data_IF_056814110382
#
_entry.id   IF_056814110382
#
_cell.length_a   1.000
_cell.length_b   1.000
_cell.length_c   1.000
_cell.angle_alpha   90.00
_cell.angle_beta   90.00
_cell.angle_gamma   90.00
#
_symmetry.space_group_name_H-M   'P 1'
#
loop_
_entity.id
_entity.type
_entity.pdbx_description
1 polymer ?
#
# COMPACT_ATOMS: atom_id res chain seq x y z
N UNK A 1 -58.00 -11.67 21.39
CA UNK A 1 -56.42 -12.12 22.04
C UNK A 1 -55.91 -11.59 19.97
N UNK A 2 -54.72 -11.03 20.69
CA UNK A 2 -53.62 -10.99 19.57
C UNK A 2 -52.17 -10.34 20.59
N UNK A 3 -51.74 -11.02 21.18
CA UNK A 3 -50.75 -9.90 22.07
C UNK A 3 -49.25 -10.19 21.46
N UNK A 4 -49.26 -8.38 21.52
CA UNK A 4 -47.65 -8.16 21.45
C UNK A 4 -47.07 -8.95 21.89
N UNK A 5 -45.89 -9.25 21.51
CA UNK A 5 -44.37 -9.36 21.53
C UNK A 5 -43.82 -8.66 20.99
N UNK A 6 -42.58 -7.86 21.85
CA UNK A 6 -41.71 -6.96 20.88
C UNK A 6 -40.48 -7.90 20.51
N UNK A 7 -40.11 -8.02 19.41
CA UNK A 7 -38.81 -7.67 19.13
C UNK A 7 -38.14 -6.71 18.76
N UNK A 8 -37.48 -6.56 19.81
CA UNK A 8 -36.58 -4.72 20.48
C UNK A 8 -36.06 -4.90 19.02
N UNK A 9 -35.95 -3.23 18.52
CA UNK A 9 -35.87 -2.65 18.09
C UNK A 9 -33.95 -2.63 18.67
N UNK A 10 -33.11 -3.49 19.08
CA UNK A 10 -31.61 -2.87 18.99
C UNK A 10 -31.11 -2.18 17.41
N UNK A 11 -31.94 -1.24 17.54
CA UNK A 11 -31.48 -0.11 16.36
C UNK A 11 -29.91 0.55 17.41
N UNK A 12 -29.47 -0.01 17.06
CA UNK A 12 -27.93 0.43 17.66
C UNK A 12 -28.25 1.81 17.42
N UNK A 13 -28.11 3.07 18.14
CA UNK A 13 -27.98 4.56 18.20
C UNK A 13 -27.55 4.70 16.58
N UNK A 14 -27.74 5.55 15.61
CA UNK A 14 -26.84 5.93 14.77
C UNK A 14 -25.71 6.25 15.44
N UNK A 15 -24.67 5.85 15.36
CA UNK A 15 -23.51 6.06 16.05
C UNK A 15 -23.06 7.33 14.58
N UNK A 16 -23.73 9.01 14.99
CA UNK A 16 -23.48 10.16 14.72
C UNK A 16 -22.27 9.82 14.49
N UNK A 17 -21.43 9.24 13.33
CA UNK A 17 -19.91 9.47 13.11
C UNK A 17 -19.51 10.84 13.49
N UNK A 18 -18.61 11.12 14.23
CA UNK A 18 -17.95 12.22 15.05
C UNK A 18 -17.72 13.19 13.93
N UNK A 19 -18.41 14.12 13.57
CA UNK A 19 -18.08 15.05 12.70
C UNK A 19 -16.11 15.31 12.88
N UNK A 20 -15.41 15.43 12.23
CA UNK A 20 -13.87 16.13 11.88
C UNK A 20 -14.11 17.30 11.39
N UNK A 21 -13.66 18.30 12.14
CA UNK A 21 -13.63 19.90 11.95
C UNK A 21 -12.39 20.06 11.36
N UNK A 22 -12.52 21.35 10.24
CA UNK A 22 -11.80 21.29 9.64
C UNK A 22 -10.30 21.89 10.53
N UNK A 23 -10.63 22.90 11.88
CA UNK A 23 -9.45 22.93 12.82
C UNK A 23 -9.51 21.89 13.01
N UNK A 24 -9.85 20.85 13.10
CA UNK A 24 -9.16 19.82 14.31
C UNK A 24 -8.21 18.82 13.15
N UNK A 25 -8.29 19.01 11.95
CA UNK A 25 -7.27 18.71 10.74
C UNK A 25 -5.85 19.25 10.34
N UNK A 26 -6.55 20.74 11.49
CA UNK A 26 -4.93 21.38 10.92
C UNK A 26 -4.10 21.78 12.00
N UNK A 27 -4.62 21.53 13.16
CA UNK A 27 -4.29 21.61 14.33
C UNK A 27 -3.24 20.55 15.13
N UNK A 28 -1.95 21.02 14.79
CA UNK A 28 -0.50 19.46 15.06
C UNK A 28 -1.06 18.60 16.36
N UNK A 29 -1.46 19.17 17.48
CA UNK A 29 -1.67 18.48 18.63
C UNK A 29 -2.72 17.22 18.39
N UNK A 30 -3.97 17.31 17.42
CA UNK A 30 -4.98 16.98 17.14
C UNK A 30 -4.91 15.39 17.05
N UNK A 31 -5.43 14.55 18.04
CA UNK A 31 -5.46 13.13 17.63
C UNK A 31 -7.31 12.99 16.71
N UNK A 32 -7.13 12.06 15.93
CA UNK A 32 -8.66 12.53 15.55
C UNK A 32 -8.85 10.72 15.55
N UNK A 33 -10.40 10.56 16.03
CA UNK A 33 -10.61 9.68 16.94
C UNK A 33 -11.73 8.83 16.13
N UNK A 34 -12.25 7.62 15.66
CA UNK A 34 -12.99 6.70 15.49
C UNK A 34 -13.40 5.54 16.20
N UNK A 35 -14.82 5.44 16.91
CA UNK A 35 -15.22 4.39 17.68
C UNK A 35 -14.04 4.57 19.50
N UNK A 36 -13.62 5.68 19.71
CA UNK A 36 -12.84 6.08 20.72
C UNK A 36 -11.43 5.59 20.58
N UNK A 37 -11.19 5.15 19.35
CA UNK A 37 -9.88 4.55 19.07
C UNK A 37 -8.77 5.79 18.41
N UNK A 38 -7.86 6.03 17.80
CA UNK A 38 -6.63 6.72 17.54
C UNK A 38 -6.90 6.56 16.30
N UNK A 39 -7.59 7.85 14.94
CA UNK A 39 -6.85 6.37 13.84
C UNK A 39 -5.35 7.40 13.33
N UNK A 40 -4.66 6.22 13.02
CA UNK A 40 -3.12 6.65 12.55
C UNK A 40 -3.01 6.62 11.52
N UNK A 41 -2.06 7.32 11.03
CA UNK A 41 -1.60 7.96 9.39
C UNK A 41 -0.15 7.54 9.44
N UNK A 42 0.35 6.87 8.51
CA UNK A 42 1.63 6.33 8.03
C UNK A 42 2.49 7.27 7.25
N UNK A 43 3.81 7.43 7.82
CA UNK A 43 4.92 7.75 6.36
C UNK A 43 5.11 6.07 6.00
N UNK A 44 5.63 5.66 4.59
CA UNK A 44 6.04 4.96 4.03
C UNK A 44 5.35 3.80 4.77
N UNK A 45 4.20 3.68 4.41
CA UNK A 45 3.00 2.70 5.01
C UNK A 45 3.59 2.01 6.35
N UNK A 46 5.05 2.00 7.05
CA UNK A 46 5.31 1.73 8.29
C UNK A 46 5.66 2.50 9.64
N UNK A 47 5.62 3.79 9.42
CA UNK A 47 6.28 5.06 10.36
C UNK A 47 4.86 5.78 10.87
N UNK A 48 3.92 5.35 11.77
CA UNK A 48 2.72 5.45 12.20
C UNK A 48 3.16 7.06 13.09
N UNK A 49 2.24 7.65 13.30
CA UNK A 49 2.05 8.73 13.59
C UNK A 49 0.34 8.77 14.41
N UNK A 50 -0.09 9.19 15.82
CA UNK A 50 -1.82 9.59 15.80
C UNK A 50 -1.97 11.29 15.67
N UNK A 51 -0.69 12.15 15.79
CA UNK A 51 -0.50 12.99 15.37
C UNK A 51 0.04 14.15 14.30
N UNK A 52 0.15 15.41 14.20
CA UNK A 52 0.99 16.13 12.72
C UNK A 52 2.10 16.31 13.84
N UNK A 53 1.79 16.77 15.16
CA UNK A 53 3.16 16.71 16.11
C UNK A 53 4.16 15.65 16.42
N UNK A 54 3.65 14.47 15.82
CA UNK A 54 4.75 13.51 16.35
C UNK A 54 5.26 13.49 15.02
N UNK A 55 5.05 13.52 14.03
CA UNK A 55 5.57 13.87 12.69
C UNK A 55 6.50 14.74 12.60
N UNK A 56 6.91 16.02 13.32
CA UNK A 56 7.56 17.13 12.95
C UNK A 56 9.09 16.13 13.45
N UNK A 57 9.33 16.10 14.54
CA UNK A 57 10.80 15.49 15.12
C UNK A 57 10.71 14.51 14.25
N UNK A 58 10.45 13.49 13.82
CA UNK A 58 10.82 12.66 12.80
C UNK A 58 11.02 13.03 11.34
N UNK A 59 10.45 14.30 10.89
CA UNK A 59 10.83 14.94 9.64
C UNK A 59 12.31 15.68 9.82
N UNK A 60 12.37 16.37 11.01
CA UNK A 60 13.68 16.88 10.90
C UNK A 60 15.06 16.24 11.47
N UNK A 61 14.75 14.82 12.50
CA UNK A 61 15.24 13.20 11.77
C UNK A 61 16.21 12.68 10.63
N UNK A 62 15.01 12.84 10.03
CA UNK A 62 15.62 12.68 8.60
C UNK A 62 16.46 13.80 7.70
N UNK A 63 15.95 15.10 7.69
CA UNK A 63 16.70 15.55 7.18
C UNK A 63 18.17 16.17 7.72
N UNK A 64 18.42 15.13 8.80
CA UNK A 64 19.50 15.28 9.60
C UNK A 64 20.32 13.95 9.39
N UNK A 65 19.59 13.09 8.39
CA UNK A 65 20.25 11.87 8.46
C UNK A 65 21.34 11.74 7.83
N UNK A 66 21.65 13.06 6.52
CA UNK A 66 22.35 12.26 6.13
C UNK A 66 23.23 14.16 5.60
N UNK A 67 24.56 14.07 5.96
CA UNK A 67 25.60 15.21 5.83
C UNK A 67 25.51 15.60 4.49
N UNK A 68 25.01 16.81 4.11
CA UNK A 68 25.04 17.35 3.03
C UNK A 68 26.39 17.83 3.03
N UNK A 69 26.90 17.94 1.87
CA UNK A 69 28.40 18.42 1.67
C UNK A 69 28.66 19.28 1.30
N UNK A 70 27.08 19.69 0.57
CA UNK A 70 27.28 21.32 -0.31
C UNK A 70 26.37 22.00 0.63
N UNK A 71 26.34 23.05 0.87
CA UNK A 71 25.25 24.21 1.73
C UNK A 71 24.07 24.61 0.14
N UNK A 72 24.32 24.32 -0.49
CA UNK A 72 23.66 24.85 -2.02
C UNK A 72 22.84 23.51 -1.87
N UNK A 73 23.29 22.07 -1.67
CA UNK A 73 22.24 20.95 -2.17
C UNK A 73 20.84 21.46 -1.31
N UNK A 74 19.72 21.75 -1.83
CA UNK A 74 18.51 21.56 -1.31
C UNK A 74 18.34 20.02 -1.16
N UNK A 75 18.80 19.41 -1.16
CA UNK A 75 18.07 17.84 -0.84
C UNK A 75 16.94 17.76 0.47
N UNK A 76 17.88 18.55 1.50
CA UNK A 76 17.19 18.56 2.70
C UNK A 76 15.74 19.28 2.91
N UNK A 77 15.87 20.13 2.38
CA UNK A 77 14.37 21.01 2.32
C UNK A 77 13.17 20.49 1.52
N UNK A 78 13.85 19.48 0.29
CA UNK A 78 13.09 18.95 -0.50
C UNK A 78 12.29 17.74 0.32
N UNK A 79 13.26 17.00 1.41
CA UNK A 79 12.72 15.77 1.36
C UNK A 79 11.90 16.01 2.93
N UNK A 80 12.13 17.70 3.64
CA UNK A 80 11.46 18.13 4.49
C UNK A 80 9.68 18.55 4.10
N UNK A 81 9.91 19.13 2.85
CA UNK A 81 8.49 19.38 2.20
C UNK A 81 7.91 17.94 1.60
N UNK A 82 8.68 16.84 1.17
CA UNK A 82 8.21 16.05 0.60
C UNK A 82 7.37 15.08 2.00
N UNK A 83 7.99 14.75 3.19
CA UNK A 83 7.90 14.35 4.19
C UNK A 83 6.58 15.21 4.45
N UNK A 84 6.60 16.25 5.01
CA UNK A 84 5.50 17.00 5.64
C UNK A 84 4.39 16.76 4.40
N UNK A 85 4.30 16.74 2.98
CA UNK A 85 3.22 16.47 2.18
C UNK A 85 2.33 15.25 3.07
N UNK A 86 3.54 14.46 2.67
CA UNK A 86 3.27 12.73 2.95
C UNK A 86 2.27 12.72 4.05
N UNK A 87 2.68 13.27 5.29
CA UNK A 87 2.40 12.80 6.52
C UNK A 87 1.06 13.92 6.71
N UNK A 88 0.66 14.42 5.91
CA UNK A 88 -0.38 15.29 6.07
C UNK A 88 -1.41 14.68 4.94
N UNK A 89 -1.03 14.10 3.51
CA UNK A 89 -2.02 13.43 3.83
C UNK A 89 -2.36 12.03 3.71
N UNK A 90 -1.39 11.67 4.82
CA UNK A 90 -1.86 10.43 5.51
C UNK A 90 -2.96 10.44 6.83
N UNK A 91 -2.98 11.99 7.24
CA UNK A 91 -3.67 12.50 8.33
C UNK A 91 -5.27 12.40 7.32
N UNK A 92 -5.25 13.24 6.06
CA UNK A 92 -5.97 13.58 5.48
C UNK A 92 -7.31 12.16 5.03
N UNK A 93 -6.06 11.22 4.24
CA UNK A 93 -6.92 10.12 3.27
C UNK A 93 -6.29 9.25 4.26
N UNK A 94 -6.88 8.61 5.18
CA UNK A 94 -6.61 7.50 6.08
C UNK A 94 -7.65 6.07 5.66
N UNK A 95 -6.64 5.26 5.64
CA UNK A 95 -7.48 3.41 5.25
C UNK A 95 -8.65 3.07 6.57
N UNK A 96 -9.10 3.42 7.53
CA UNK A 96 -9.65 3.30 8.25
C UNK A 96 -11.23 4.23 8.31
N UNK A 97 -10.51 5.69 7.61
CA UNK A 97 -11.66 6.81 7.64
C UNK A 97 -11.72 7.86 6.92
N UNK A 98 -12.41 7.91 5.77
CA UNK A 98 -12.35 8.87 5.29
C UNK A 98 -13.34 10.55 5.34
N UNK A 99 -13.15 10.53 6.78
CA UNK A 99 -13.98 11.63 7.43
C UNK A 99 -13.04 12.78 7.59
N UNK A 100 -11.70 12.62 7.41
CA UNK A 100 -10.63 14.00 7.57
C UNK A 100 -10.77 14.55 6.20
N UNK A 101 -11.15 13.69 4.79
CA UNK A 101 -11.02 13.62 3.66
C UNK A 101 -11.88 14.78 3.30
N UNK A 102 -13.21 14.30 3.77
CA UNK A 102 -14.46 15.36 3.71
C UNK A 102 -14.80 16.33 4.13
N UNK A 103 -14.10 16.21 5.36
CA UNK A 103 -14.19 18.02 5.72
C UNK A 103 -12.80 18.43 5.35
N UNK A 104 -12.10 18.12 3.96
CA UNK A 104 -10.61 18.86 3.87
C UNK A 104 -11.28 19.34 2.42
N UNK A 105 -12.54 18.42 1.74
CA UNK A 105 -12.86 18.75 0.37
C UNK A 105 -13.93 19.52 0.19
N UNK A 106 -15.23 19.74 1.36
CA UNK A 106 -16.32 19.99 1.75
C UNK A 106 -15.97 21.78 2.01
N UNK A 107 -14.55 21.80 2.46
CA UNK A 107 -14.04 23.29 2.69
C UNK A 107 -12.85 24.44 1.42
N UNK A 108 -13.63 25.50 1.18
CA UNK A 108 -12.53 26.46 0.43
C UNK A 108 -11.15 26.17 0.60
N UNK A 109 -10.41 27.03 -0.30
CA UNK A 109 -8.82 27.06 0.24
C UNK A 109 -8.51 28.32 1.17
N UNK A 110 -9.79 29.24 1.10
CA UNK A 110 -9.88 30.47 1.85
C UNK A 110 -10.14 30.01 3.57
N UNK A 111 -11.06 29.10 3.39
CA UNK A 111 -11.30 28.09 4.92
C UNK A 111 -10.13 27.73 5.71
N UNK A 112 -9.60 26.85 5.03
CA UNK A 112 -8.38 26.06 4.75
C UNK A 112 -6.95 26.91 5.40
N UNK A 113 -7.02 28.10 4.32
CA UNK A 113 -6.57 28.85 4.81
C UNK A 113 -6.61 29.55 6.30
N UNK A 114 -8.07 30.07 6.53
CA UNK A 114 -8.35 30.98 7.86
C UNK A 114 -8.10 30.06 8.62
N UNK A 115 -8.41 28.36 8.94
CA UNK A 115 -8.15 27.55 10.14
C UNK A 115 -6.87 27.02 10.18
N UNK A 116 -5.98 27.39 9.20
CA UNK A 116 -3.97 27.59 9.25
C UNK A 116 -3.87 28.45 10.37
N UNK A 117 -4.19 29.72 9.66
CA UNK A 117 -3.79 30.79 11.15
C UNK A 117 -4.34 31.02 11.90
N UNK A 118 -5.75 30.46 12.16
CA UNK A 118 -5.86 30.14 13.87
C UNK A 118 -5.07 29.39 14.63
N UNK A 119 -4.16 28.54 14.23
CA UNK A 119 -3.63 27.33 14.82
C UNK A 119 -2.71 28.40 15.73
N UNK A 120 -2.61 28.34 16.77
CA UNK A 120 -1.53 28.79 18.32
C UNK A 120 -0.52 28.12 17.98
N UNK A 121 -0.14 26.90 17.94
CA UNK A 121 0.62 25.84 17.52
C UNK A 121 2.02 26.13 16.69
N UNK A 122 2.94 26.10 17.01
CA UNK A 122 4.20 25.97 16.05
C UNK A 122 4.32 25.10 14.67
N UNK A 123 4.54 25.54 13.85
CA UNK A 123 4.16 25.18 12.33
C UNK A 123 5.21 25.13 11.36
N UNK A 124 5.70 23.94 10.75
CA UNK A 124 7.16 23.84 9.90
C UNK A 124 7.02 24.97 8.79
N UNK A 125 7.87 25.69 8.46
CA UNK A 125 7.37 25.92 6.81
C UNK A 125 7.08 25.01 5.84
N UNK A 126 6.17 25.86 4.76
CA UNK A 126 5.80 24.98 4.14
C UNK A 126 4.31 24.18 4.88
N UNK A 127 3.99 24.51 5.93
CA UNK A 127 2.68 23.80 6.28
C UNK A 127 1.72 24.47 5.60
N UNK A 128 0.82 25.42 5.47
CA UNK A 128 -0.01 25.82 4.28
C UNK A 128 -0.24 25.12 3.36
N UNK A 129 1.03 25.25 2.61
CA UNK A 129 1.33 25.02 0.89
C UNK A 129 0.91 23.81 1.04
N UNK A 130 1.40 22.89 1.83
CA UNK A 130 1.29 21.50 2.24
C UNK A 130 -0.31 20.62 1.89
N UNK A 131 -1.15 21.68 2.88
CA UNK A 131 -2.27 21.19 3.28
C UNK A 131 -3.07 21.17 1.62
N UNK A 132 -2.68 23.04 1.21
CA UNK A 132 -3.77 23.22 -0.13
C UNK A 132 -3.10 22.08 -1.16
N UNK A 133 -2.00 21.71 -1.18
CA UNK A 133 -1.72 20.76 -2.05
C UNK A 133 -2.35 19.59 -1.90
N UNK A 134 -2.62 19.13 -1.08
CA UNK A 134 -3.33 17.63 -0.60
C UNK A 134 -4.81 18.17 -1.02
N UNK A 135 -5.45 19.25 -0.60
CA UNK A 135 -6.44 19.63 -1.08
C UNK A 135 -6.80 19.45 -2.27
N UNK A 136 -5.74 20.24 -3.12
CA UNK A 136 -6.05 20.19 -4.46
C UNK A 136 -6.12 19.03 -5.04
N UNK A 137 -4.90 18.54 -5.16
CA UNK A 137 -5.16 16.84 -5.48
C UNK A 137 -6.38 16.30 -5.17
N UNK A 138 -6.53 16.17 -3.66
CA UNK A 138 -7.94 15.09 -3.20
C UNK A 138 -9.35 15.75 -3.73
N UNK A 139 -9.37 17.24 -3.73
CA UNK A 139 -10.89 17.59 -4.63
C UNK A 139 -11.13 17.08 -6.11
N UNK A 140 -10.03 16.83 -7.03
CA UNK A 140 -10.54 16.40 -7.62
C UNK A 140 -10.35 14.89 -8.48
N UNK A 141 -9.87 14.07 -7.18
CA UNK A 141 -9.59 12.73 -7.26
C UNK A 141 -10.44 12.03 -6.66
N UNK A 142 -10.67 10.45 -6.87
CA UNK A 142 -11.43 9.47 -6.38
C UNK A 142 -10.15 8.77 -5.93
N UNK A 143 -10.08 8.24 -4.40
CA UNK A 143 -8.97 7.41 -3.77
C UNK A 143 -9.77 5.54 -4.05
N UNK A 144 -8.56 4.91 -4.91
CA UNK A 144 -8.59 3.98 -5.54
C UNK A 144 -8.40 2.30 -4.79
N UNK A 145 -7.85 3.47 -3.80
CA UNK A 145 -7.20 2.01 -2.73
C UNK A 145 -8.06 0.98 -2.24
N UNK A 146 -6.84 -0.50 -2.02
CA UNK A 146 -7.62 -1.46 -1.33
C UNK A 146 -8.54 -1.21 -0.70
N UNK A 147 -8.29 -0.83 0.34
CA UNK A 147 -8.53 -0.97 2.03
C UNK A 147 -9.87 0.26 2.15
N UNK A 148 -9.89 1.95 1.12
CA UNK A 148 -10.95 2.02 0.91
C UNK A 148 -12.09 1.63 2.05
N UNK A 149 -12.91 2.81 3.09
CA UNK A 149 -13.86 1.95 3.28
C UNK A 149 -14.90 2.61 2.75
N UNK A 150 -14.89 2.87 1.50
CA UNK A 150 -15.87 3.01 0.31
C UNK A 150 -15.99 1.82 -0.54
N UNK A 151 -16.88 1.52 -1.20
CA UNK A 151 -17.18 0.41 -1.98
C UNK A 151 -16.61 0.75 -3.14
N UNK A 152 -16.91 1.73 -3.94
CA UNK A 152 -16.50 2.08 -4.86
C UNK A 152 -14.44 2.44 -5.19
N UNK A 153 -13.93 2.79 -4.29
CA UNK A 153 -12.68 2.96 -3.94
C UNK A 153 -11.91 1.37 -3.85
N UNK A 154 -12.58 0.68 -2.84
CA UNK A 154 -12.29 -1.03 -3.11
C UNK A 154 -12.55 -1.30 -4.51
N UNK A 155 -13.75 -1.40 -5.15
CA UNK A 155 -13.89 -1.87 -6.64
C UNK A 155 -12.83 -1.96 -7.27
N UNK A 156 -11.71 -0.42 -7.45
CA UNK A 156 -11.22 -0.20 -8.21
C UNK A 156 -9.49 -0.18 -7.94
N UNK A 157 -9.52 -1.10 -6.69
CA UNK A 157 -8.53 -1.83 -6.19
C UNK A 157 -8.23 -3.46 -7.02
N UNK A 158 -6.77 -3.22 -7.12
CA UNK A 158 -6.59 -4.60 -7.61
C UNK A 158 -6.66 -5.78 -6.14
N UNK A 159 -7.29 -5.50 -5.21
CA UNK A 159 -7.65 -6.48 -3.93
C UNK A 159 -9.38 -6.95 -3.92
N UNK A 160 -10.11 -6.45 -4.66
CA UNK A 160 -11.46 -6.77 -4.88
C UNK A 160 -11.65 -7.80 -4.93
N UNK A 161 -11.94 -9.11 -4.06
CA UNK A 161 -12.39 -9.92 -4.45
C UNK A 161 -13.35 -10.25 -5.17
N UNK A 162 -13.36 -11.19 -6.54
CA UNK A 162 -14.12 -11.46 -7.25
C UNK A 162 -14.57 -12.70 -7.61
N UNK A 163 -16.33 -12.68 -7.40
CA UNK A 163 -17.00 -14.43 -6.41
C UNK A 163 -17.06 -15.21 -7.91
N UNK A 164 -16.79 -14.53 -8.98
CA UNK A 164 -16.68 -15.84 -10.09
C UNK A 164 -15.06 -15.70 -10.52
N UNK A 165 -14.45 -15.29 -9.98
CA UNK A 165 -13.22 -15.56 -9.99
C UNK A 165 -12.18 -14.99 -11.41
N UNK A 166 -11.08 -14.30 -11.31
CA UNK A 166 -10.99 -13.75 -12.19
C UNK A 166 -9.33 -14.76 -13.21
N UNK A 167 -9.47 -15.16 -14.73
CA UNK A 167 -8.33 -15.93 -15.00
C UNK A 167 -7.57 -15.26 -15.77
N UNK A 168 -6.20 -15.40 -15.41
CA UNK A 168 -4.69 -15.25 -15.71
C UNK A 168 -4.08 -16.21 -15.67
N UNK A 169 -3.46 -16.30 -16.99
CA UNK A 169 -2.43 -17.11 -17.78
C UNK A 169 -2.73 -18.48 -17.28
N UNK A 170 -3.72 -18.56 -17.92
CA UNK A 170 -4.34 -20.67 -17.43
C UNK A 170 -4.76 -20.63 -16.21
N UNK A 171 -4.72 -20.09 -15.18
CA UNK A 171 -5.25 -20.15 -13.86
C UNK A 171 -6.35 -19.40 -13.20
N UNK A 172 -7.12 -19.33 -12.48
CA UNK A 172 -8.09 -18.24 -11.83
C UNK A 172 -7.31 -18.20 -10.41
N UNK A 173 -7.98 -17.07 -10.22
CA UNK A 173 -7.86 -16.11 -9.23
C UNK A 173 -8.85 -15.50 -8.34
N UNK A 174 -8.52 -15.16 -7.13
CA UNK A 174 -10.08 -14.97 -6.32
C UNK A 174 -9.62 -13.56 -6.72
N UNK A 175 -8.83 -12.77 -6.94
CA UNK A 175 -8.70 -10.76 -7.13
C UNK A 175 -6.97 -10.84 -8.24
N UNK A 176 -7.57 -9.41 -8.78
CA UNK A 176 -5.89 -9.18 -9.43
C UNK A 176 -4.64 -9.26 -8.74
N UNK A 177 -5.20 -8.96 -7.47
CA UNK A 177 -4.09 -8.71 -6.33
C UNK A 177 -3.55 -10.32 -5.90
N UNK A 178 -3.99 -11.08 -6.08
CA UNK A 178 -3.98 -12.75 -5.94
C UNK A 178 -3.00 -13.14 -6.64
N UNK A 179 -3.57 -12.92 -8.09
CA UNK A 179 -2.70 -13.07 -9.36
C UNK A 179 -1.29 -12.34 -9.56
N UNK A 180 -0.89 -11.33 -8.66
CA UNK A 180 -0.08 -10.02 -9.10
C UNK A 180 1.08 -11.04 -7.22
N UNK A 181 0.78 -11.41 -6.51
CA UNK A 181 1.25 -12.10 -5.77
C UNK A 181 2.15 -13.29 -5.75
N UNK A 182 1.19 -14.31 -6.87
CA UNK A 182 1.41 -15.39 -7.00
C UNK A 182 2.45 -16.06 -8.02
N UNK A 183 2.61 -14.89 -8.92
CA UNK A 183 3.13 -14.91 -10.25
C UNK A 183 4.62 -14.03 -9.19
N UNK A 184 4.88 -13.82 -7.91
CA UNK A 184 5.63 -13.62 -7.45
C UNK A 184 7.33 -15.04 -7.26
N UNK A 185 6.24 -16.38 -7.25
CA UNK A 185 6.65 -17.29 -6.58
C UNK A 185 7.30 -18.31 -8.23
N UNK A 186 8.41 -18.97 -8.21
CA UNK A 186 8.43 -19.72 -9.69
C UNK A 186 7.63 -21.02 -9.55
N UNK A 187 6.84 -21.46 -10.16
CA UNK A 187 6.44 -22.83 -10.03
C UNK A 187 6.24 -23.88 -9.40
N UNK A 188 7.37 -24.03 -9.63
CA UNK A 188 8.53 -25.02 -8.51
C UNK A 188 8.72 -24.54 -7.48
N UNK A 189 9.02 -23.38 -6.95
CA UNK A 189 8.82 -23.38 -5.75
C UNK A 189 7.46 -23.65 -4.60
N UNK A 190 8.35 -24.86 -3.81
CA UNK A 190 7.86 -25.01 -2.37
C UNK A 190 7.53 -24.43 -1.54
N UNK A 191 6.82 -24.98 -0.77
CA UNK A 191 6.05 -24.33 0.59
C UNK A 191 7.19 -24.86 2.15
N UNK A 192 8.22 -25.65 1.53
CA UNK A 192 8.93 -26.16 2.14
C UNK A 192 10.44 -25.57 1.83
N UNK A 193 10.63 -24.90 0.59
CA UNK A 193 11.70 -24.06 0.13
C UNK A 193 11.59 -22.61 0.68
N UNK A 194 10.77 -22.52 1.07
CA UNK A 194 10.25 -21.37 1.19
C UNK A 194 10.66 -21.33 3.25
N UNK A 195 10.55 -21.96 3.48
CA UNK A 195 10.14 -22.15 5.31
C UNK A 195 12.01 -22.40 5.31
N UNK A 196 12.41 -22.92 4.37
CA UNK A 196 14.09 -23.12 4.42
C UNK A 196 15.07 -21.95 4.52
N UNK A 197 14.19 -21.26 3.62
CA UNK A 197 14.68 -19.46 2.92
C UNK A 197 14.23 -18.65 4.63
N UNK A 198 13.45 -18.95 5.24
CA UNK A 198 13.18 -18.11 6.06
C UNK A 198 13.95 -17.99 7.46
N UNK A 199 14.27 -19.15 7.46
CA UNK A 199 15.26 -20.03 8.79
C UNK A 199 16.93 -19.51 7.85
N UNK A 200 16.84 -19.22 6.76
CA UNK A 200 18.37 -18.85 6.58
C UNK A 200 18.44 -17.18 7.15
N UNK A 201 17.08 -16.56 6.53
CA UNK A 201 17.28 -14.91 7.27
C UNK A 201 17.02 -14.88 8.62
N UNK A 202 16.60 -15.54 9.27
CA UNK A 202 16.21 -15.63 10.80
C UNK A 202 17.65 -15.94 11.34
N UNK A 203 18.93 -16.32 10.98
CA UNK A 203 20.01 -16.56 11.42
C UNK A 203 20.94 -15.57 10.95
N UNK A 204 20.87 -14.55 9.98
CA UNK A 204 21.44 -13.36 9.74
C UNK A 204 21.22 -12.05 10.58
N UNK A 205 22.53 -11.30 10.83
CA UNK A 205 22.03 -10.58 11.57
C UNK A 205 21.87 -9.00 10.14
N UNK A 206 20.70 -8.13 10.05
CA UNK A 206 20.50 -7.43 9.10
C UNK A 206 20.85 -6.19 9.33
N UNK A 207 21.71 -5.96 10.90
CA UNK A 207 21.84 -4.46 11.41
C UNK A 207 23.10 -3.94 10.20
N UNK A 208 23.95 -4.96 10.17
CA UNK A 208 25.06 -4.04 9.11
C UNK A 208 24.37 -3.90 7.27
N UNK A 209 23.30 -4.88 7.24
CA UNK A 209 22.94 -4.43 5.86
C UNK A 209 22.16 -3.45 5.53
N UNK A 210 20.97 -3.48 6.93
CA UNK A 210 20.55 -2.30 6.58
C UNK A 210 21.32 -1.00 6.93
N UNK A 211 22.12 -1.05 7.22
CA UNK A 211 22.78 0.30 7.69
C UNK A 211 23.66 1.10 6.77
N UNK A 212 23.68 -0.38 5.82
CA UNK A 212 24.59 0.45 4.21
C UNK A 212 22.96 1.46 3.35
N UNK A 213 22.41 0.55 3.41
CA UNK A 213 21.09 1.18 2.79
C UNK A 213 20.77 2.70 3.04
N UNK A 214 21.06 2.67 4.65
CA UNK A 214 20.27 3.96 5.26
C UNK A 214 21.46 4.98 4.94
N UNK A 215 22.95 4.74 5.32
CA UNK A 215 24.27 5.45 5.07
C UNK A 215 23.86 6.07 3.87
N UNK A 216 23.68 5.73 2.44
CA UNK A 216 23.53 6.26 1.14
C UNK A 216 22.17 7.03 0.51
N UNK A 217 22.40 8.21 0.64
CA UNK A 217 21.06 8.80 0.03
C UNK A 217 20.02 8.36 -0.82
N UNK A 218 21.77 7.69 -1.77
CA UNK A 218 20.81 8.00 -3.48
C UNK A 218 20.27 6.88 -3.46
N UNK A 219 20.73 5.54 -2.10
CA UNK A 219 19.48 4.50 -2.57
C UNK A 219 18.39 4.78 -1.61
N UNK A 220 18.72 5.02 -0.67
CA UNK A 220 17.65 5.36 0.62
C UNK A 220 16.53 6.11 -0.05
N UNK A 221 16.81 7.13 -0.30
CA UNK A 221 15.47 8.01 -0.77
C UNK A 221 14.52 7.75 -2.04
N UNK A 222 15.11 7.16 -3.01
CA UNK A 222 14.42 6.60 -4.26
C UNK A 222 13.63 5.62 -3.72
N UNK A 223 14.53 4.29 -2.40
CA UNK A 223 14.14 3.38 -2.15
C UNK A 223 13.20 3.40 -1.08
N UNK A 224 12.86 4.59 -0.09
CA UNK A 224 12.80 4.59 1.37
C UNK A 224 11.29 3.71 1.68
N UNK A 225 10.53 2.99 0.99
CA UNK A 225 9.05 2.37 0.97
C UNK A 225 9.82 0.90 1.35
N UNK A 226 10.41 0.71 0.52
CA UNK A 226 11.15 -0.94 0.27
C UNK A 226 12.18 -1.08 1.19
N UNK A 227 12.92 0.25 1.57
CA UNK A 227 13.67 -0.04 3.10
C UNK A 227 13.12 -0.23 4.12
N UNK A 228 11.97 0.66 4.31
CA UNK A 228 10.99 0.34 6.18
C UNK A 228 10.64 -0.97 5.79
N UNK A 229 9.87 -1.10 4.29
CA UNK A 229 9.38 -2.78 4.82
C UNK A 229 10.14 -3.63 4.98
N UNK A 230 11.44 -3.95 3.99
CA UNK A 230 12.44 -4.98 4.94
C UNK A 230 12.72 -4.43 6.26
N UNK A 231 13.47 -3.30 6.72
CA UNK A 231 13.56 -2.92 8.28
C UNK A 231 12.20 -3.78 9.71
N UNK A 232 11.17 -3.60 8.76
CA UNK A 232 9.88 -4.13 9.46
C UNK A 232 9.62 -5.80 9.37
N UNK A 233 9.97 -6.09 8.21
CA UNK A 233 10.07 -7.64 7.89
C UNK A 233 11.08 -8.83 8.24
N UNK A 234 12.24 -8.24 8.36
CA UNK A 234 13.21 -8.81 8.78
C UNK A 234 13.28 -9.05 10.00
N UNK A 235 12.91 -8.51 10.96
CA UNK A 235 12.95 -8.46 12.07
C UNK A 235 12.57 -10.09 12.84
N UNK A 236 13.65 -10.85 13.81
CA UNK A 236 13.30 -12.29 13.80
C UNK A 236 11.36 -12.61 14.46
N UNK A 237 10.67 -11.42 14.68
CA UNK A 237 9.30 -12.05 14.93
C UNK A 237 8.45 -11.91 13.69
N UNK A 238 8.70 -10.90 12.82
CA UNK A 238 8.62 -10.92 11.11
C UNK A 238 8.53 -12.55 10.90
N UNK A 239 9.77 -12.65 10.31
CA UNK A 239 10.14 -13.88 9.81
C UNK A 239 10.04 -15.40 10.79
N UNK A 240 9.48 -15.08 11.98
CA UNK A 240 8.82 -16.17 13.23
C UNK A 240 7.47 -16.26 12.29
N UNK A 241 6.87 -15.40 12.42
CA UNK A 241 5.33 -15.11 12.11
C UNK A 241 5.42 -15.58 10.62
N UNK A 242 5.90 -15.26 9.30
CA UNK A 242 5.68 -15.94 8.41
C UNK A 242 6.04 -17.28 8.66
N UNK A 243 6.97 -18.29 9.26
CA UNK A 243 6.89 -19.62 9.07
C UNK A 243 5.64 -20.19 10.11
N UNK A 244 5.40 -19.56 11.32
CA UNK A 244 3.98 -20.06 11.68
C UNK A 244 2.77 -20.12 10.87
N UNK A 245 2.63 -18.78 9.79
CA UNK A 245 1.16 -18.50 8.90
C UNK A 245 1.17 -19.40 7.64
N UNK A 246 2.63 -20.05 7.80
CA UNK A 246 3.02 -21.22 6.19
C UNK A 246 2.33 -22.16 7.31
N UNK A 247 2.42 -23.09 8.08
CA UNK A 247 1.75 -23.63 9.01
C UNK A 247 0.45 -23.89 9.06
N UNK A 248 -0.52 -22.98 9.29
CA UNK A 248 -1.77 -22.32 9.42
C UNK A 248 -2.94 -22.62 8.39
N UNK A 249 -2.85 -23.17 7.47
CA UNK A 249 -3.54 -23.83 6.23
C UNK A 249 -3.80 -24.83 5.68
N UNK A 250 -3.09 -26.23 6.82
CA UNK A 250 -3.00 -26.84 6.06
C UNK A 250 -2.16 -27.66 4.92
N UNK A 251 -1.03 -26.88 4.49
CA UNK A 251 -0.22 -26.66 3.23
C UNK A 251 0.98 -27.83 3.97
N UNK A 252 1.17 -28.81 2.88
CA UNK A 252 2.24 -29.64 2.79
C UNK A 252 3.55 -28.99 2.34
N UNK A 253 4.58 -29.53 3.03
CA UNK A 253 6.06 -28.96 2.54
C UNK A 253 6.23 -28.94 1.56
N UNK A 254 5.28 -30.35 0.56
CA UNK A 254 5.96 -30.48 -1.18
C UNK A 254 4.47 -29.44 -1.72
N UNK A 255 3.74 -28.59 -1.13
CA UNK A 255 2.97 -27.75 -1.92
C UNK A 255 3.67 -26.80 -2.79
N UNK A 256 3.13 -26.61 -4.22
CA UNK A 256 4.00 -25.57 -4.72
C UNK A 256 2.93 -24.14 -3.79
N UNK A 257 3.91 -23.38 -3.80
CA UNK A 257 3.99 -21.93 -3.61
C UNK A 257 2.52 -21.08 -4.27
N UNK A 258 3.13 -21.04 -5.88
CA UNK A 258 2.22 -20.27 -6.72
C UNK A 258 0.79 -21.07 -6.39
N UNK A 259 1.10 -22.28 -6.80
CA UNK A 259 0.04 -23.58 -6.90
C UNK A 259 -1.34 -23.21 -5.73
N UNK A 260 -1.09 -23.18 -4.32
CA UNK A 260 -1.87 -22.88 -3.29
C UNK A 260 -2.34 -21.52 -3.60
N UNK A 261 -2.06 -20.88 -4.35
CA UNK A 261 -2.63 -19.27 -4.71
C UNK A 261 -3.13 -19.92 -6.26
N UNK A 262 -3.59 -20.55 -6.16
CA UNK A 262 -5.22 -20.64 -7.48
C UNK A 262 -6.27 -20.89 -6.81
N UNK A 263 -7.10 -20.60 -6.96
CA UNK A 263 -8.56 -20.73 -6.89
C UNK A 263 -9.00 -22.10 -7.97
N UNK A 264 -9.12 -23.00 -6.69
CA UNK A 264 -9.88 -24.31 -7.09
C UNK A 264 -11.42 -24.92 -6.46
N UNK A 265 -11.77 -23.89 -6.19
CA UNK A 265 -13.12 -24.26 -6.13
C UNK A 265 -14.00 -22.61 -5.48
N UNK A 266 -14.93 -22.94 -5.07
CA UNK A 266 -16.02 -21.57 -4.94
C UNK A 266 -15.26 -20.76 -3.52
N UNK A 267 -14.94 -21.46 -2.88
CA UNK A 267 -14.63 -20.14 -1.40
C UNK A 267 -13.26 -20.45 -1.57
N UNK A 268 -12.73 -19.14 -0.84
CA UNK A 268 -11.78 -18.55 -0.61
C UNK A 268 -11.02 -18.92 0.41
N UNK A 269 -9.69 -19.57 -0.30
CA UNK A 269 -8.99 -20.80 0.17
C UNK A 269 -7.94 -19.62 1.67
N UNK A 270 -8.07 -17.92 1.24
CA UNK A 270 -7.59 -17.01 1.68
C UNK A 270 -8.05 -15.83 2.05
N UNK A 271 -8.05 -14.71 3.27
CA UNK A 271 -8.53 -13.73 3.51
C UNK A 271 -8.02 -13.24 2.30
N UNK A 272 -8.37 -11.67 2.18
CA UNK A 272 -7.74 -11.08 0.80
C UNK A 272 -6.79 -10.31 2.06
N UNK A 273 -6.39 -9.98 2.93
CA UNK A 273 -5.35 -9.66 4.14
C UNK A 273 -4.61 -10.76 4.19
N UNK A 274 -4.58 -12.21 4.09
CA UNK A 274 -3.93 -13.02 4.19
C UNK A 274 -2.73 -13.12 3.00
N UNK A 275 -3.76 -13.01 1.82
CA UNK A 275 -2.76 -12.83 0.49
C UNK A 275 -1.88 -12.22 0.09
N UNK A 276 -1.74 -10.81 0.81
CA UNK A 276 -1.05 -9.87 1.17
C UNK A 276 -0.07 -10.30 2.04
N UNK A 277 -0.57 -9.96 2.87
CA UNK A 277 0.30 -10.07 4.43
C UNK A 277 1.40 -11.61 4.69
N UNK A 278 0.85 -12.43 3.87
CA UNK A 278 1.39 -13.91 3.94
C UNK A 278 2.67 -13.56 2.92
N UNK A 279 1.70 -14.22 1.60
CA UNK A 279 2.30 -14.37 0.47
C UNK A 279 2.98 -13.13 -0.08
N UNK A 280 2.21 -12.25 0.12
CA UNK A 280 2.87 -10.77 -0.96
C UNK A 280 4.00 -10.58 -0.09
N UNK A 281 3.91 -9.96 1.08
CA UNK A 281 5.18 -9.72 1.58
C UNK A 281 6.20 -10.35 1.93
N UNK A 282 5.88 -11.67 1.81
CA UNK A 282 7.08 -12.91 2.28
C UNK A 282 7.76 -12.72 0.76
N UNK A 283 7.27 -12.95 -0.74
CA UNK A 283 7.71 -13.03 -2.14
C UNK A 283 8.62 -11.51 -1.97
N UNK A 284 8.19 -10.50 -1.55
CA UNK A 284 8.49 -9.11 -1.33
C UNK A 284 10.04 -8.97 -0.94
N UNK A 285 9.60 -9.93 0.49
CA UNK A 285 10.90 -9.55 1.55
C UNK A 285 12.49 -10.43 0.87
N UNK A 286 11.97 -11.60 -0.22
CA UNK A 286 12.97 -12.63 -0.87
C UNK A 286 13.51 -11.64 -1.87
N UNK A 287 12.69 -11.38 -2.64
CA UNK A 287 13.03 -10.59 -4.01
C UNK A 287 13.79 -9.27 -3.73
N UNK A 288 13.34 -8.31 -2.86
CA UNK A 288 13.88 -6.69 -1.91
C UNK A 288 15.59 -7.32 -1.43
N UNK A 289 15.18 -8.49 -0.91
CA UNK A 289 16.79 -9.22 -0.20
C UNK A 289 17.55 -9.16 -1.21
N UNK A 290 17.37 -9.73 -2.81
CA UNK A 290 17.82 -9.92 -3.18
C UNK A 290 18.15 -8.61 -4.30
N UNK A 291 17.67 -8.42 -4.47
CA UNK A 291 17.78 -6.90 -5.19
C UNK A 291 19.17 -5.73 -4.70
N UNK A 292 18.73 -5.98 -3.25
CA UNK A 292 19.36 -4.52 -2.69
C UNK A 292 20.95 -5.13 -2.26
N UNK A 293 20.87 -6.45 -2.05
CA UNK A 293 22.10 -6.80 -2.01
C UNK A 293 23.47 -7.07 -2.58
N UNK A 294 24.80 -6.42 -2.56
CA UNK A 294 25.48 -6.53 -3.20
C UNK A 294 25.86 -8.01 -4.00
N UNK A 295 26.32 -7.94 -5.21
CA UNK A 295 26.43 -8.91 -5.97
C UNK A 295 27.70 -10.20 -5.02
N UNK A 296 28.22 -10.03 -4.20
CA UNK A 296 29.06 -10.81 -3.80
C UNK A 296 28.64 -11.15 -1.96
N UNK A 297 27.43 -10.88 -1.52
CA UNK A 297 26.90 -11.13 -0.31
C UNK A 297 26.22 -12.57 -0.74
N UNK A 298 26.43 -13.32 -0.20
CA UNK A 298 25.99 -14.79 0.28
C UNK A 298 24.62 -15.03 0.01
N UNK A 299 23.92 -14.74 0.41
CA UNK A 299 22.24 -14.54 0.51
C UNK A 299 21.78 -14.40 -0.76
N UNK A 300 22.75 -13.49 -1.77
CA UNK A 300 22.37 -13.00 -3.41
C UNK A 300 22.04 -14.14 -4.04
N UNK A 301 23.15 -15.10 -4.24
CA UNK A 301 23.08 -16.74 -4.42
C UNK A 301 22.52 -17.60 -4.28
N UNK A 302 22.22 -17.73 -2.74
CA UNK A 302 20.74 -18.44 -1.78
C UNK A 302 19.35 -18.01 -2.36
N UNK A 303 19.08 -16.92 -2.88
CA UNK A 303 17.61 -16.43 -3.20
C UNK A 303 17.72 -16.89 -4.57
N UNK A 304 19.05 -16.43 -5.57
CA UNK A 304 19.11 -16.65 -6.92
C UNK A 304 19.06 -18.29 -7.23
N UNK A 305 19.07 -19.11 -6.17
CA UNK A 305 19.04 -21.10 -6.74
C UNK A 305 17.84 -21.05 -6.09
N UNK A 306 17.04 -20.27 -5.43
CA UNK A 306 15.57 -20.60 -4.90
C UNK A 306 14.92 -20.15 -5.78
N UNK A 307 15.16 -18.92 -7.37
CA UNK A 307 14.79 -18.37 -8.41
C UNK A 307 13.72 -17.06 -7.34
N UNK A 308 14.26 -16.42 -6.85
CA UNK A 308 13.79 -15.22 -6.14
C UNK A 308 15.23 -13.90 -6.77
N UNK A 309 15.47 -14.38 -7.89
CA UNK A 309 16.35 -13.57 -8.85
C UNK A 309 15.59 -12.77 -9.59
N UNK A 310 14.62 -13.03 -10.15
CA UNK A 310 13.64 -12.42 -11.11
C UNK A 310 12.03 -13.29 -10.73
N UNK A 311 10.94 -12.91 -11.79
CA UNK A 311 9.66 -12.99 -12.11
C UNK A 311 9.73 -14.14 -13.18
N UNK A 312 9.20 -15.43 -12.74
CA UNK A 312 9.07 -16.30 -14.26
C UNK A 312 7.46 -16.60 -14.52
N UNK A 313 7.36 -15.89 -15.97
CA UNK A 313 5.78 -16.11 -16.03
C UNK A 313 5.40 -16.41 -17.45
N UNK A 314 5.39 -17.70 -17.99
CA UNK A 314 5.19 -18.28 -19.25
C UNK A 314 6.85 -18.44 -19.80
N UNK A 315 7.21 -18.25 -20.73
CA UNK A 315 8.44 -17.89 -21.22
C UNK A 315 9.32 -17.18 -20.41
N UNK A 316 8.57 -15.74 -19.75
CA UNK A 316 9.19 -14.52 -19.75
C UNK A 316 10.21 -14.54 -18.40
N UNK A 317 11.25 -14.46 -18.84
CA UNK A 317 11.97 -14.13 -17.09
C UNK A 317 12.12 -12.61 -16.97
N UNK A 318 11.72 -11.98 -16.32
CA UNK A 318 11.91 -10.58 -15.86
C UNK A 318 11.88 -9.73 -14.15
N UNK A 319 12.77 -8.75 -14.28
CA UNK A 319 13.56 -8.78 -13.42
C UNK A 319 12.36 -8.25 -12.22
N UNK A 320 12.52 -8.70 -10.66
CA UNK A 320 11.87 -7.62 -9.91
C UNK A 320 12.10 -5.69 -9.70
N UNK A 321 11.04 -5.04 -9.89
CA UNK A 321 10.58 -4.10 -9.94
C UNK A 321 11.33 -3.68 -11.43
N UNK A 322 11.58 -4.42 -12.68
CA UNK A 322 11.79 -4.02 -13.51
C UNK A 322 10.88 -3.12 -14.46
N UNK A 323 10.79 -2.65 -15.46
CA UNK A 323 9.85 -2.01 -16.14
C UNK A 323 8.64 -3.09 -16.82
N UNK A 324 9.26 -4.01 -17.43
CA UNK A 324 8.77 -5.44 -17.72
C UNK A 324 8.08 -6.23 -16.99
N UNK A 325 8.39 -6.06 -15.53
CA UNK A 325 6.99 -6.83 -14.32
C UNK A 325 6.40 -5.68 -14.25
N UNK A 326 6.60 -4.51 -13.95
CA UNK A 326 5.54 -3.42 -13.66
C UNK A 326 4.24 -3.33 -15.15
N UNK A 327 4.97 -3.28 -16.21
CA UNK A 327 4.07 -3.63 -17.14
C UNK A 327 2.66 -4.96 -17.52
N UNK A 328 3.12 -5.26 -16.46
CA UNK A 328 2.41 -6.89 -16.26
C UNK A 328 0.99 -5.95 -15.27
N UNK A 329 0.92 -5.46 -14.72
CA UNK A 329 0.11 -4.74 -14.20
C UNK A 329 -1.06 -4.09 -15.00
N UNK A 330 -0.32 -3.31 -16.22
CA UNK A 330 -1.26 -3.32 -16.80
C UNK A 330 -2.17 -4.37 -17.73
N UNK A 331 -1.50 -5.36 -18.33
CA UNK A 331 -2.37 -6.82 -18.81
C UNK A 331 -3.23 -6.83 -18.02
N UNK A 332 -3.14 -7.37 -16.47
CA UNK A 332 -4.11 -7.48 -15.32
C UNK A 332 -4.69 -6.78 -15.74
N UNK A 333 -4.77 -5.17 -15.70
CA UNK A 333 -6.32 -4.63 -15.13
C UNK A 333 -6.78 -4.46 -16.53
N UNK A 334 -6.10 -5.08 -18.19
CA UNK A 334 -7.49 -5.30 -18.81
C UNK A 334 -8.58 -6.48 -18.78
N UNK A 335 -7.71 -7.20 -18.84
CA UNK A 335 -8.61 -8.37 -17.79
C UNK A 335 -9.54 -8.28 -16.97
N UNK A 336 -9.65 -7.10 -15.78
CA UNK A 336 -10.17 -7.07 -14.52
C UNK A 336 -11.63 -6.10 -15.54
N UNK A 337 -11.16 -4.64 -15.46
CA UNK A 337 -11.92 -3.89 -16.27
C UNK A 337 -12.08 -3.57 -17.64
N UNK A 338 -11.59 -4.46 -18.65
CA UNK A 338 -12.00 -4.44 -20.49
C UNK A 338 -12.48 -5.93 -20.57
N UNK A 339 -12.89 -7.04 -19.75
CA UNK A 339 -12.92 -8.43 -20.16
C UNK A 339 -14.33 -8.50 -19.23
N UNK A 340 -14.76 -8.18 -18.31
CA UNK A 340 -15.52 -8.42 -17.30
C UNK A 340 -16.49 -6.81 -17.30
N UNK A 341 -17.82 -6.96 -17.85
CA UNK A 341 -19.07 -5.72 -18.08
C UNK A 341 -18.83 -5.04 -17.08
N UNK A 342 -19.08 -5.63 -15.67
CA UNK A 342 -19.68 -4.74 -14.60
C UNK A 342 -18.59 -4.00 -13.95
N UNK A 343 -17.50 -4.39 -14.25
CA UNK A 343 -16.13 -3.85 -13.96
C UNK A 343 -15.73 -2.53 -14.95
N UNK A 344 -16.08 -2.66 -16.07
CA UNK A 344 -16.10 -1.80 -17.54
C UNK A 344 -16.45 -0.73 -16.92
N UNK A 345 -17.94 -1.37 -16.83
CA UNK A 345 -19.13 0.48 -16.43
C UNK A 345 -18.75 1.06 -15.50
N UNK A 346 -18.73 0.38 -14.31
CA UNK A 346 -17.95 1.48 -12.78
C UNK A 346 -16.36 1.93 -13.64
N UNK A 347 -15.44 1.71 -14.00
CA UNK A 347 -14.40 2.58 -14.35
C UNK A 347 -15.16 3.66 -15.60
N UNK A 348 -15.56 3.28 -16.30
CA UNK A 348 -15.95 4.42 -17.21
C UNK A 348 -16.91 4.80 -17.61
N UNK A 349 -17.69 5.08 -16.49
CA UNK A 349 -18.73 6.10 -15.76
C UNK A 349 -17.92 6.84 -15.09
N UNK A 350 -16.83 6.67 -14.45
CA UNK A 350 -15.89 8.15 -13.67
C UNK A 350 -15.49 9.12 -14.46
N UNK A 351 -16.02 10.40 -14.26
CA UNK A 351 -15.74 11.44 -15.43
C UNK A 351 -14.28 11.78 -15.14
N UNK A 352 -13.58 12.25 -16.93
CA UNK A 352 -12.47 12.59 -17.03
C UNK A 352 -11.72 13.47 -16.05
N UNK A 353 -12.59 14.49 -15.33
CA UNK A 353 -12.33 15.61 -14.46
C UNK A 353 -11.83 15.21 -13.19
N UNK A 354 -12.29 13.71 -12.67
CA UNK A 354 -12.02 13.06 -11.99
C UNK A 354 -10.80 12.12 -11.83
N UNK A 355 -9.61 12.58 -11.45
CA UNK A 355 -8.42 11.54 -11.27
C UNK A 355 -8.42 10.01 -10.53
N UNK A 356 -8.39 9.07 -10.96
CA UNK A 356 -8.43 7.92 -10.08
C UNK A 356 -6.67 7.78 -9.81
N UNK A 357 -6.74 8.65 -8.18
CA UNK A 357 -5.81 8.57 -7.77
C UNK A 357 -5.56 7.51 -6.57
N UNK A 358 -4.16 6.96 -6.11
CA UNK A 358 -4.19 6.11 -4.74
C UNK A 358 -3.43 6.86 -3.96
N UNK A 359 -4.03 6.51 -2.78
CA UNK A 359 -3.32 7.08 -1.19
C UNK A 359 -1.82 6.69 -1.42
N UNK A 360 -0.95 7.96 -0.78
CA UNK A 360 0.43 7.76 -1.70
C UNK A 360 1.04 7.19 -0.05
N UNK A 361 1.00 6.76 0.83
CA UNK A 361 1.77 5.97 1.69
C UNK A 361 1.21 4.66 1.94
N UNK A 362 1.08 4.13 1.14
CA UNK A 362 -0.45 2.96 1.14
C UNK A 362 0.55 1.23 1.64
N UNK A 363 1.72 1.59 1.92
CA UNK A 363 2.22 0.09 1.99
C UNK A 363 2.05 -0.94 1.31
N UNK A 364 1.35 -0.85 -0.08
CA UNK A 364 0.45 -1.69 -0.58
C UNK A 364 1.48 -2.63 -1.70
N UNK A 365 2.43 -2.24 -2.32
CA UNK A 365 3.73 -3.39 -2.21
C UNK A 365 5.34 -2.26 -2.99
N UNK A 366 6.11 -3.04 -2.61
CA UNK A 366 7.72 -2.32 -3.13
C UNK A 366 7.98 -2.48 -4.45
N UNK A 367 7.01 -3.38 -4.82
CA UNK A 367 7.49 -3.98 -6.12
C UNK A 367 6.66 -2.50 -7.37
N UNK A 368 5.90 -1.72 -7.47
CA UNK A 368 5.12 -0.98 -8.51
C UNK A 368 5.61 0.31 -7.71
N UNK A 369 6.15 1.46 -8.02
CA UNK A 369 6.18 2.25 -7.58
C UNK A 369 5.07 3.25 -7.95
N UNK A 370 3.85 4.01 -6.66
CA UNK A 370 2.17 4.71 -6.69
C UNK A 370 2.03 5.10 -7.84
N UNK A 371 2.58 6.25 -8.44
CA UNK A 371 2.80 7.04 -9.23
C UNK A 371 2.55 5.80 -10.88
N UNK A 372 2.99 4.87 -11.33
CA UNK A 372 3.06 4.09 -12.26
C UNK A 372 1.50 3.49 -12.45
N UNK A 373 1.25 3.17 -10.77
CA UNK A 373 -0.51 2.22 -10.58
C UNK A 373 -1.38 3.31 -11.18
N UNK A 374 -1.56 4.42 -10.64
CA UNK A 374 -2.35 5.99 -10.69
C UNK A 374 -2.47 6.26 -12.34
N UNK A 375 -1.17 6.03 -12.93
CA UNK A 375 -1.31 6.13 -14.49
C UNK A 375 -2.01 5.34 -14.94
N UNK A 376 -2.02 3.77 -14.84
CA UNK A 376 -2.34 2.47 -15.26
C UNK A 376 -3.79 2.93 -15.39
N UNK A 377 -4.30 3.06 -13.80
CA UNK A 377 -5.86 3.32 -14.16
C UNK A 377 -6.68 3.97 -14.45
N UNK A 378 -6.17 5.60 -14.67
CA UNK A 378 -6.71 6.49 -15.92
C UNK A 378 -6.78 6.02 -16.65
N UNK A 379 -5.56 5.41 -17.56
CA UNK A 379 -5.14 4.94 -18.82
C UNK A 379 -6.44 3.41 -18.82
N UNK A 380 -6.78 2.78 -17.79
CA UNK A 380 -7.81 2.03 -18.07
C UNK A 380 -9.37 2.61 -18.30
N UNK A 381 -9.82 3.53 -17.64
CA UNK A 381 -10.50 4.36 -17.85
C UNK A 381 -10.35 4.70 -19.60
N UNK A 382 -9.64 5.54 -19.97
CA UNK A 382 -9.46 5.77 -20.97
C UNK A 382 -9.85 4.87 -22.25
N UNK A 383 -9.75 3.69 -22.32
CA UNK A 383 -9.63 2.61 -22.82
C UNK A 383 -11.21 1.86 -22.83
N UNK A 384 -11.26 1.69 -21.59
CA UNK A 384 -12.90 1.38 -21.60
C UNK A 384 -14.02 2.35 -22.17
N UNK A 385 -13.71 3.55 -21.43
CA UNK A 385 -15.11 4.48 -22.46
C UNK A 385 -14.65 4.52 -24.35
N UNK A 386 -13.53 4.19 -24.49
CA UNK A 386 -13.25 3.41 -26.41
C UNK A 386 -13.40 2.88 -27.05
N UNK A 387 -14.01 1.79 -26.02
CA UNK A 387 -14.31 0.58 -26.38
C UNK A 387 -15.72 0.55 -26.64
N UNK A 388 -16.73 1.49 -26.35
CA UNK A 388 -17.68 1.76 -26.08
C UNK A 388 -18.55 2.20 -27.40
N UNK A 389 -17.17 2.33 -28.48
CA UNK A 389 -18.18 3.28 -29.96
C UNK A 389 -17.24 2.51 -30.80
#
# INVERSE_FOLDING_TARGET
>A
MIQLALIALSLGSPLWADQVSLQAIVTPSTTILKDSRPVTFAIHGFIEFRSLAELFPYVEAQTRRWKVDNPLDNTGKGIAQELLRRGIEGRVVSMVDERPLEALVTHTSEELRQAIAAVKEPLPPGYAEAFLAVQQKWKHSLNCWSASPSIPGRVLSNWYPIEEGVRLYGATYDSTEHFWQAVKYHPDTTVGELTQLIAVLERKDWNPWLGRLDADPKLYLPNAYAVEFLRHHLTAERLRWFRVELSRHGLQMSDGARLSQQRTGTAFRFAAREEKDLWGDLADVFHLVYTFSLPDDPIRKTLADHHFDAIYLDERKMGFISEQFRSLMFEIWKVKYLQMPRFREVISSIPLEIRLEHFLNDGDSPDIPIPIYVEYLNQMRNLARNSEK
#
